data_IF_583937287348
#
_entry.id   IF_583937287348
#
_cell.length_a   1.000
_cell.length_b   1.000
_cell.length_c   1.000
_cell.angle_alpha   90.00
_cell.angle_beta   90.00
_cell.angle_gamma   90.00
#
_symmetry.space_group_name_H-M   'P 1'
#
loop_
_entity.id
_entity.type
_entity.pdbx_description
1 polymer ?
#
# COMPACT_ATOMS: atom_id res chain seq x y z
N UNK A 1 0.61 -13.22 -3.44
CA UNK A 1 0.12 -11.89 -3.44
C UNK A 1 0.55 -10.45 -4.67
N UNK A 2 -0.48 -9.81 -5.07
CA UNK A 2 0.14 -9.15 -6.27
C UNK A 2 -0.46 -7.71 -5.65
N UNK A 3 0.40 -6.80 -6.11
CA UNK A 3 1.22 -4.98 -5.37
C UNK A 3 -0.90 -4.79 -5.62
N UNK A 4 -2.07 -4.99 -6.63
CA UNK A 4 -3.24 -4.53 -6.53
C UNK A 4 -4.08 -5.32 -4.77
N UNK A 5 -3.56 -6.49 -4.82
CA UNK A 5 -4.12 -7.25 -3.01
C UNK A 5 -3.52 -6.49 -2.37
N UNK A 6 -2.40 -6.09 -1.97
CA UNK A 6 -1.37 -5.24 -1.27
C UNK A 6 -2.27 -3.99 -1.44
N UNK A 7 -2.40 -3.35 -2.14
CA UNK A 7 -3.23 -2.51 -1.94
C UNK A 7 -4.91 -2.27 -1.45
N UNK A 8 -5.19 -3.32 -1.24
CA UNK A 8 -6.66 -3.67 -1.12
C UNK A 8 -6.39 -4.02 0.30
N UNK A 9 -5.33 -4.61 0.68
CA UNK A 9 -5.54 -5.19 2.43
C UNK A 9 -5.52 -3.34 3.06
N UNK A 10 -4.65 -2.49 2.36
CA UNK A 10 -4.81 -1.44 3.42
C UNK A 10 -6.27 -0.28 3.20
N UNK A 11 -6.75 -1.04 1.75
CA UNK A 11 -7.83 0.12 1.72
C UNK A 11 -9.06 -0.77 2.23
N UNK A 12 -8.80 -1.48 2.97
CA UNK A 12 -10.21 -2.23 3.54
C UNK A 12 -9.96 -1.80 5.03
N UNK A 13 -8.95 -1.46 5.62
CA UNK A 13 -9.39 -0.95 6.81
C UNK A 13 -8.72 0.93 6.93
N UNK A 14 -8.93 1.33 6.05
CA UNK A 14 -8.76 3.04 5.54
C UNK A 14 -10.39 3.86 6.12
N UNK A 15 -11.01 2.60 6.07
CA UNK A 15 -12.61 3.65 5.86
C UNK A 15 -12.74 5.13 7.57
N UNK A 16 -12.03 5.06 8.22
CA UNK A 16 -11.71 6.29 9.44
C UNK A 16 -10.67 7.11 8.75
N UNK A 17 -10.12 7.08 7.54
CA UNK A 17 -9.04 7.98 7.11
C UNK A 17 -9.52 8.39 6.12
N UNK A 18 -10.18 9.33 5.97
CA UNK A 18 -10.47 10.20 4.69
C UNK A 18 -9.55 10.00 3.09
N UNK A 19 -7.94 10.64 3.83
CA UNK A 19 -7.24 10.74 2.61
C UNK A 19 -6.04 10.07 2.44
N UNK A 20 -6.53 8.86 3.24
CA UNK A 20 -5.39 7.19 3.11
C UNK A 20 -6.80 6.41 2.87
N UNK A 21 -7.94 6.59 2.28
CA UNK A 21 -9.22 6.12 1.78
C UNK A 21 -8.96 6.42 0.70
N UNK A 22 -9.03 7.53 0.11
CA UNK A 22 -9.14 8.06 -1.05
C UNK A 22 -7.78 7.76 -2.12
N UNK A 23 -6.84 8.13 -2.01
CA UNK A 23 -5.22 7.68 -2.32
C UNK A 23 -5.67 6.39 -2.17
N UNK A 24 -6.03 5.20 -1.46
CA UNK A 24 -5.69 4.28 -1.70
C UNK A 24 -6.37 3.31 -2.47
N UNK A 25 -7.58 4.25 -2.40
CA UNK A 25 -8.92 3.53 -3.78
C UNK A 25 -8.16 3.77 -5.17
N UNK A 26 -8.11 5.17 -5.48
CA UNK A 26 -7.30 5.44 -6.37
C UNK A 26 -6.30 4.57 -6.88
N UNK A 27 -5.46 4.20 -6.22
CA UNK A 27 -4.37 3.09 -6.34
C UNK A 27 -5.07 1.82 -7.02
N UNK A 28 -5.98 0.91 -5.91
CA UNK A 28 -6.43 -0.07 -6.11
C UNK A 28 -7.27 -0.04 -7.45
N UNK A 29 -8.11 0.92 -8.05
CA UNK A 29 -8.72 0.99 -9.09
C UNK A 29 -7.65 1.32 -10.01
N UNK A 30 -6.36 1.83 -10.18
CA UNK A 30 -5.63 1.92 -11.53
C UNK A 30 -5.06 0.42 -11.53
N UNK A 31 -4.92 0.29 -10.43
CA UNK A 31 -3.79 -1.25 -10.47
C UNK A 31 -4.59 -2.56 -10.91
N UNK A 32 -6.07 -2.56 -10.60
CA UNK A 32 -7.02 -2.69 -10.92
C UNK A 32 -7.15 -2.92 -12.54
N UNK A 33 -6.93 -1.93 -13.40
CA UNK A 33 -7.08 -2.16 -14.91
C UNK A 33 -5.77 -1.92 -15.21
N UNK A 34 -4.98 -2.36 -14.79
CA UNK A 34 -3.28 -2.92 -15.18
C UNK A 34 -2.51 -1.43 -15.06
N UNK A 35 -2.83 -0.34 -15.02
CA UNK A 35 -2.63 1.17 -14.84
C UNK A 35 -1.38 0.93 -13.46
N UNK A 36 -0.23 1.60 -13.86
CA UNK A 36 1.06 1.75 -12.88
C UNK A 36 0.29 3.29 -12.16
N UNK A 37 0.67 3.13 -10.97
CA UNK A 37 1.12 4.05 -9.54
C UNK A 37 2.17 4.03 -9.21
N UNK A 38 2.64 5.78 -9.34
CA UNK A 38 3.19 6.36 -8.94
C UNK A 38 4.20 5.63 -7.27
N UNK A 39 5.64 5.54 -7.19
CA UNK A 39 6.08 4.95 -6.46
C UNK A 39 5.82 6.21 -5.03
N UNK A 40 5.93 7.26 -5.74
CA UNK A 40 5.58 8.40 -4.22
C UNK A 40 4.29 8.52 -3.95
N UNK A 41 2.96 7.78 -4.38
CA UNK A 41 1.73 7.59 -3.77
C UNK A 41 1.53 6.37 -3.19
N UNK A 42 2.27 5.06 -3.65
CA UNK A 42 3.07 3.74 -2.63
C UNK A 42 3.29 4.20 -1.60
N UNK A 43 4.62 5.09 -1.96
CA UNK A 43 5.30 5.07 -0.61
C UNK A 43 4.39 6.15 0.45
N UNK A 44 3.62 6.78 -0.15
CA UNK A 44 2.74 7.89 0.86
C UNK A 44 1.80 7.32 1.53
N UNK A 45 0.92 5.65 1.16
CA UNK A 45 0.33 4.82 1.86
C UNK A 45 1.07 4.14 2.33
N UNK A 46 1.64 3.64 2.92
CA UNK A 46 2.34 2.86 3.56
C UNK A 46 2.39 3.66 4.89
N UNK A 47 3.29 5.00 4.57
CA UNK A 47 3.77 5.87 5.68
C UNK A 47 2.38 6.25 6.57
N UNK A 48 1.78 6.61 5.50
CA UNK A 48 0.40 7.09 6.21
C UNK A 48 -0.63 5.94 7.03
N UNK A 49 -0.46 4.56 5.79
CA UNK A 49 -1.12 3.28 7.02
C UNK A 49 -0.57 3.24 8.36
N UNK A 50 0.69 3.26 8.32
CA UNK A 50 1.46 3.40 9.88
C UNK A 50 1.44 4.85 10.62
N UNK A 51 1.34 5.70 9.98
CA UNK A 51 1.05 6.83 10.98
C UNK A 51 -0.55 7.08 11.58
N UNK A 52 -1.92 6.16 11.28
CA UNK A 52 -2.83 6.41 11.03
C UNK A 52 -3.18 4.78 12.25
N UNK A 53 -2.05 3.97 12.50
CA UNK A 53 -2.11 3.00 13.30
C UNK A 53 -3.45 2.02 12.53
N UNK A 54 -2.97 1.79 11.30
CA UNK A 54 -3.92 0.49 10.39
C UNK A 54 -2.75 -0.80 10.35
N UNK A 55 -1.64 -0.59 10.41
CA UNK A 55 -1.11 -1.96 10.54
C UNK A 55 -1.29 -2.83 11.54
N UNK A 56 -1.66 -2.81 13.04
CA UNK A 56 -2.01 -3.66 14.08
C UNK A 56 -3.76 -4.12 13.05
N UNK A 57 -4.58 -3.41 12.72
CA UNK A 57 -5.60 -3.53 12.39
C UNK A 57 -5.55 -4.64 11.14
N UNK A 58 -4.71 -4.41 10.30
CA UNK A 58 -3.71 -5.36 9.10
C UNK A 58 -3.17 -6.62 9.87
N UNK A 59 -2.71 -6.58 10.40
CA UNK A 59 -2.19 -8.20 11.79
C UNK A 59 -3.04 -8.52 12.18
N UNK A 60 -4.43 -8.31 13.17
CA UNK A 60 -5.12 -8.35 13.35
C UNK A 60 -6.37 -9.34 12.91
N UNK A 61 -6.33 -8.81 11.20
CA UNK A 61 -7.39 -9.18 10.18
C UNK A 61 -6.62 -10.43 9.15
N UNK A 62 -5.67 -10.27 8.94
CA UNK A 62 -5.26 -10.99 8.02
C UNK A 62 -3.64 -12.27 8.41
N UNK A 63 -3.02 -11.69 9.67
CA UNK A 63 -2.00 -12.71 10.22
C UNK A 63 -1.02 -12.02 9.07
N UNK A 64 -0.11 -12.23 10.27
CA UNK A 64 1.83 -12.08 10.41
C UNK A 64 2.10 -11.95 8.64
N UNK A 65 1.84 -13.10 8.77
CA UNK A 65 2.88 -13.72 7.03
C UNK A 65 2.03 -12.66 6.07
N UNK A 66 0.60 -12.61 5.84
CA UNK A 66 0.26 -11.90 4.94
C UNK A 66 0.75 -9.63 4.98
N UNK A 67 0.84 -9.85 6.22
CA UNK A 67 1.09 -8.46 6.56
C UNK A 67 2.54 -8.07 5.79
N UNK A 68 3.68 -9.30 6.21
CA UNK A 68 4.62 -9.03 5.89
C UNK A 68 4.78 -9.11 4.26
N UNK A 69 4.30 -9.79 3.57
CA UNK A 69 4.23 -10.05 2.35
C UNK A 69 3.47 -8.86 1.90
N UNK A 70 2.13 -8.09 2.17
CA UNK A 70 1.90 -6.84 1.96
C UNK A 70 3.18 -6.08 1.60
N UNK A 71 3.90 -5.43 2.70
CA UNK A 71 4.84 -5.17 2.96
C UNK A 71 5.78 -5.24 1.99
N UNK A 72 6.25 -6.10 1.87
CA UNK A 72 6.93 -6.43 1.02
C UNK A 72 6.80 -6.20 -0.82
N UNK A 73 5.77 -6.71 -0.80
CA UNK A 73 5.41 -6.53 -2.63
C UNK A 73 5.10 -4.79 -3.00
N UNK A 74 4.78 -4.22 -1.15
CA UNK A 74 4.45 -2.92 -1.93
C UNK A 74 6.42 -2.24 -1.69
N UNK A 75 6.78 -2.33 -0.87
CA UNK A 75 7.97 -1.83 -1.03
C UNK A 75 9.24 -2.31 -2.39
N UNK A 76 9.12 -3.48 -2.60
CA UNK A 76 9.88 -3.71 -3.63
C UNK A 76 9.10 -2.60 -5.14
N UNK A 77 8.02 -3.09 -4.94
CA UNK A 77 7.17 -1.79 -6.27
C UNK A 77 7.91 -0.34 -6.34
N UNK A 78 7.66 0.05 -5.27
CA UNK A 78 8.54 1.16 -4.46
C UNK A 78 9.90 1.54 -5.15
N UNK A 79 10.95 0.54 -4.74
CA UNK A 79 12.22 0.44 -4.82
C UNK A 79 12.43 0.13 -6.62
N UNK A 80 11.72 -0.74 -7.25
CA UNK A 80 11.57 -0.49 -8.69
C UNK A 80 11.75 0.12 -9.03
N UNK A 81 10.19 1.45 -8.95
CA UNK A 81 10.17 3.23 -9.70
C UNK A 81 11.27 4.08 -8.92
N UNK A 82 11.70 3.96 -7.39
CA UNK A 82 12.48 4.86 -6.98
C UNK A 82 13.49 5.32 -7.92
N UNK A 83 13.63 6.36 -8.01
CA UNK A 83 15.00 6.86 -8.95
C UNK A 83 16.05 6.65 -7.98
N UNK A 84 17.04 5.77 -9.24
CA UNK A 84 18.07 5.16 -8.78
C UNK A 84 19.42 6.39 -8.08
N UNK A 85 19.52 6.42 -7.05
CA UNK A 85 20.17 7.92 -6.61
C UNK A 85 21.85 6.99 -6.92
N UNK A 86 21.86 7.35 -7.95
CA UNK A 86 23.93 7.17 -8.41
C UNK A 86 24.49 8.33 -8.10
N UNK A 87 24.82 8.07 -6.57
CA UNK A 87 26.03 8.82 -5.92
C UNK A 87 27.24 8.46 -6.46
#
# INVERSE_FOLDING_TARGET
MELRDAARMILSESAGHPELLRVTRDAHDRLSRGERVAYTDLSWMLKEAARKNVYPALHARYGTAAFDQMVVVLGREIDRQAPAFSR
#
